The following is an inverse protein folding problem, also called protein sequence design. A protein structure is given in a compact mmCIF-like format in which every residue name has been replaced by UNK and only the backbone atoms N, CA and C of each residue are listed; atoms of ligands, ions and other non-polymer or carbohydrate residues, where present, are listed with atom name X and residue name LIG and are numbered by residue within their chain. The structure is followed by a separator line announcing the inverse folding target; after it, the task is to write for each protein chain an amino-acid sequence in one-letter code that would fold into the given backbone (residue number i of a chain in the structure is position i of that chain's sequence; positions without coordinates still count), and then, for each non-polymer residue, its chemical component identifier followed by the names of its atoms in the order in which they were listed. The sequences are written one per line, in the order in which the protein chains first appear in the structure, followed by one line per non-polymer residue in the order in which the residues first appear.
data_IF_450884876376
#
_entry.id   IF_450884876376
#
_cell.length_a   1.000
_cell.length_b   1.000
_cell.length_c   1.000
_cell.angle_alpha   90.00
_cell.angle_beta   90.00
_cell.angle_gamma   90.00
#
_symmetry.space_group_name_H-M   'P 1'
#
loop_
_entity.id
_entity.type
_entity.pdbx_description
1 polymer ?
#
# COMPACT_ATOMS: atom_id res chain seq x y z
N UNK A 1 -20.76 12.21 40.80
CA UNK A 1 -20.19 11.38 39.80
C UNK A 1 -21.32 10.60 38.90
N UNK A 2 -21.06 11.56 37.52
CA UNK A 2 -22.35 10.89 36.49
C UNK A 2 -22.03 9.70 36.45
N UNK A 3 -23.27 8.76 36.02
CA UNK A 3 -23.64 7.52 36.03
C UNK A 3 -23.10 6.93 34.95
N UNK A 4 -22.76 5.37 34.51
CA UNK A 4 -22.34 5.02 33.49
C UNK A 4 -23.69 5.46 32.23
N UNK A 5 -24.60 4.96 32.40
CA UNK A 5 -26.08 5.29 31.60
C UNK A 5 -25.72 6.87 31.28
N UNK A 6 -25.36 7.55 31.83
CA UNK A 6 -25.27 9.65 31.70
C UNK A 6 -24.08 9.44 30.69
N UNK A 7 -23.01 8.79 30.70
CA UNK A 7 -21.77 8.78 29.94
C UNK A 7 -21.59 8.02 28.60
N UNK A 8 -22.11 6.97 29.00
CA UNK A 8 -22.81 6.62 27.53
C UNK A 8 -22.83 6.91 26.02
N UNK A 9 -23.87 7.19 26.14
CA UNK A 9 -24.25 7.96 24.54
C UNK A 9 -23.46 9.15 24.52
N UNK A 10 -22.64 10.29 25.26
CA UNK A 10 -21.58 10.67 24.68
C UNK A 10 -20.07 10.11 24.21
N UNK A 11 -19.86 9.22 25.27
CA UNK A 11 -19.04 8.25 24.80
C UNK A 11 -19.07 7.55 23.27
N UNK A 12 -20.08 7.07 23.36
CA UNK A 12 -20.26 6.37 21.94
C UNK A 12 -20.79 7.38 20.66
N UNK A 13 -20.90 8.16 20.58
CA UNK A 13 -21.19 9.25 19.98
C UNK A 13 -19.62 9.78 19.79
N UNK A 14 -18.74 10.26 20.64
CA UNK A 14 -17.52 10.32 20.19
C UNK A 14 -16.88 9.31 19.67
N UNK A 15 -16.72 8.23 19.82
CA UNK A 15 -16.20 7.03 19.26
C UNK A 15 -17.04 6.87 17.73
N UNK A 16 -17.83 7.34 17.24
CA UNK A 16 -18.65 7.36 16.15
C UNK A 16 -18.29 8.20 15.46
N UNK A 17 -17.97 9.33 15.34
CA UNK A 17 -17.05 10.48 14.61
C UNK A 17 -15.74 9.89 14.50
N UNK A 18 -14.69 9.97 15.60
CA UNK A 18 -13.85 9.40 15.49
C UNK A 18 -13.91 7.75 14.63
N UNK A 19 -14.40 6.92 14.94
CA UNK A 19 -14.41 5.59 13.83
C UNK A 19 -14.81 6.57 12.36
N UNK A 20 -15.64 7.32 12.08
CA UNK A 20 -16.07 7.47 10.83
C UNK A 20 -14.89 8.21 10.16
N UNK A 21 -13.98 8.78 11.34
CA UNK A 21 -12.10 9.43 10.40
C UNK A 21 -11.44 8.60 10.08
N UNK A 22 -11.50 7.33 11.11
CA UNK A 22 -10.71 6.14 10.76
C UNK A 22 -11.62 5.01 9.08
N UNK A 23 -13.16 5.65 8.88
CA UNK A 23 -13.13 4.62 7.58
C UNK A 23 -12.91 5.37 6.56
N UNK A 24 -12.73 6.73 6.60
CA UNK A 24 -11.94 7.76 5.47
C UNK A 24 -11.19 7.49 5.42
N UNK A 25 -10.03 7.54 6.25
CA UNK A 25 -8.72 7.23 6.19
C UNK A 25 -8.79 5.93 5.61
N UNK A 26 -9.04 5.05 6.06
CA UNK A 26 -8.81 3.88 5.27
C UNK A 26 -9.26 3.47 3.74
N UNK A 27 -10.55 4.19 3.63
CA UNK A 27 -11.53 4.04 1.98
C UNK A 27 -10.52 5.00 1.03
N UNK A 28 -9.82 5.99 1.45
CA UNK A 28 -9.11 7.15 0.75
C UNK A 28 -7.82 6.19 0.58
N UNK A 29 -7.08 5.42 1.30
CA UNK A 29 -6.08 4.93 1.62
C UNK A 29 -6.50 3.74 0.13
N UNK A 30 -7.16 2.85 0.18
CA UNK A 30 -7.23 2.13 -1.18
C UNK A 30 -7.86 2.61 -1.94
N UNK A 31 -8.40 3.37 -2.34
CA UNK A 31 -8.62 4.07 -3.26
C UNK A 31 -7.40 4.96 -3.96
N UNK A 32 -6.47 5.26 -3.50
CA UNK A 32 -5.22 5.66 -4.03
C UNK A 32 -4.46 4.56 -3.97
N UNK A 33 -4.12 3.93 -3.14
CA UNK A 33 -2.99 2.51 -2.94
C UNK A 33 -3.40 1.57 -3.70
N UNK A 34 -4.83 1.46 -4.31
CA UNK A 34 -4.64 0.08 -5.22
C UNK A 34 -3.76 0.74 -7.02
N UNK A 35 -4.57 1.79 -7.49
CA UNK A 35 -4.17 1.83 -8.55
C UNK A 35 -2.64 2.65 -8.84
N UNK A 36 -1.77 3.37 -7.59
CA UNK A 36 -0.96 3.70 -7.54
C UNK A 36 0.42 2.53 -7.43
N UNK A 37 -0.47 1.66 -6.27
CA UNK A 37 0.72 0.26 -6.42
C UNK A 37 0.97 -0.71 -7.95
N UNK A 38 -0.11 -0.32 -8.45
CA UNK A 38 -0.26 -0.78 -9.94
C UNK A 38 0.78 0.19 -10.85
N UNK A 39 0.71 1.08 -10.80
CA UNK A 39 2.07 2.14 -12.03
C UNK A 39 3.22 1.66 -11.55
N UNK A 40 3.26 1.67 -9.70
CA UNK A 40 4.50 1.46 -9.42
C UNK A 40 5.21 -0.22 -9.47
N UNK A 41 3.90 -0.74 -9.70
CA UNK A 41 4.56 -2.22 -10.20
C UNK A 41 4.78 -2.57 -11.51
N UNK A 42 4.38 -1.58 -12.27
CA UNK A 42 4.92 -1.85 -14.01
C UNK A 42 6.57 -1.41 -13.73
N UNK A 43 6.37 -0.22 -12.97
CA UNK A 43 7.67 0.72 -12.97
C UNK A 43 8.43 -0.42 -12.30
N UNK A 44 8.66 -1.24 -11.42
CA UNK A 44 9.68 -1.56 -10.96
C UNK A 44 9.72 -3.22 -11.69
N UNK A 45 9.07 -3.83 -13.02
CA UNK A 45 9.03 -4.54 -14.28
C UNK A 45 9.70 -4.07 -15.07
N UNK A 46 9.88 -2.47 -15.37
CA UNK A 46 10.20 -2.05 -16.33
C UNK A 46 10.91 -2.26 -17.02
N UNK A 47 11.47 -2.57 -18.45
CA UNK A 47 12.82 -2.84 -19.44
C UNK A 47 13.09 -1.59 -20.22
N UNK A 48 13.01 -1.07 -20.05
CA UNK A 48 13.24 0.74 -20.73
C UNK A 48 14.44 0.88 -20.13
N UNK A 49 15.46 0.39 -21.00
CA UNK A 49 16.57 0.87 -20.98
C UNK A 49 16.81 2.34 -21.76
N UNK A 50 17.73 3.44 -20.61
CA UNK A 50 17.59 4.68 -21.04
C UNK A 50 19.10 4.96 -22.11
N UNK A 51 20.08 3.79 -22.33
CA UNK A 51 21.09 3.92 -23.51
C UNK A 51 20.89 2.78 -24.55
N UNK A 52 19.50 1.90 -24.47
CA UNK A 52 19.39 0.88 -25.15
C UNK A 52 19.01 1.62 -26.42
N UNK A 53 19.41 2.75 -27.28
CA UNK A 53 19.38 3.27 -28.46
C UNK A 53 20.92 2.92 -28.80
N UNK A 54 21.99 2.97 -28.04
CA UNK A 54 23.44 2.64 -28.56
C UNK A 54 23.85 1.15 -28.56
N UNK A 55 22.62 0.46 -28.27
CA UNK A 55 22.97 -1.24 -28.02
C UNK A 55 23.32 -2.12 -29.49
N UNK A 56 22.71 -1.30 -31.12
CA UNK A 56 23.75 -1.98 -31.68
C UNK A 56 25.04 -1.42 -32.50
N UNK A 57 25.26 0.04 -31.60
CA UNK A 57 27.07 0.62 -31.96
C UNK A 57 27.70 0.15 -30.71
N UNK A 58 27.25 -0.36 -29.40
CA UNK A 58 28.12 -0.68 -28.82
C UNK A 58 28.50 -2.39 -29.23
N UNK A 59 27.53 -3.21 -29.55
CA UNK A 59 27.47 -4.60 -29.48
C UNK A 59 27.89 -4.99 -30.96
N UNK A 60 27.79 -4.46 -31.46
CA UNK A 60 27.97 -4.85 -33.46
C UNK A 60 29.95 -5.44 -33.77
N UNK A 61 30.49 -5.02 -32.63
CA UNK A 61 32.22 -5.52 -33.18
C UNK A 61 32.65 -5.87 -31.80
N UNK A 62 31.77 -6.86 -30.88
CA UNK A 62 32.34 -7.31 -29.43
C UNK A 62 31.94 -8.87 -29.61
N UNK A 63 32.95 -9.44 -29.45
CA UNK A 63 32.94 -10.40 -29.57
C UNK A 63 32.83 -11.03 -27.78
N UNK A 64 31.64 -11.30 -27.32
CA UNK A 64 31.14 -11.88 -26.43
C UNK A 64 32.03 -12.58 -25.21
N UNK A 65 32.76 -12.89 -25.77
CA UNK A 65 33.77 -14.27 -25.09
C UNK A 65 35.03 -13.84 -24.40
N UNK A 66 35.51 -12.67 -25.00
CA UNK A 66 37.01 -11.76 -24.82
C UNK A 66 36.53 -10.56 -24.33
N UNK A 67 35.75 -10.32 -23.81
CA UNK A 67 35.46 -8.53 -23.21
C UNK A 67 36.14 -8.10 -22.18
N UNK A 68 36.69 -7.01 -22.92
CA UNK A 68 37.82 -6.13 -21.43
C UNK A 68 36.68 -5.94 -20.64
N UNK A 69 37.44 -5.24 -19.59
CA UNK A 69 36.67 -4.88 -17.96
C UNK A 69 35.55 -3.71 -18.52
N UNK A 70 36.57 -2.90 -19.16
CA UNK A 70 35.63 -1.72 -19.87
C UNK A 70 34.80 -1.93 -20.71
N UNK A 71 35.13 -2.82 -21.83
CA UNK A 71 33.66 -3.03 -22.60
C UNK A 71 32.44 -4.09 -21.53
N UNK A 72 32.56 -4.93 -20.77
CA UNK A 72 31.80 -4.59 -19.78
C UNK A 72 30.80 -4.31 -19.31
N UNK A 73 31.27 -3.38 -18.74
CA UNK A 73 30.79 -1.65 -17.93
C UNK A 73 29.96 -1.86 -19.24
N UNK A 74 30.59 -0.41 -20.35
CA UNK A 74 29.92 -0.61 -21.45
C UNK A 74 28.80 -1.22 -22.00
N UNK A 75 28.40 -2.25 -22.00
CA UNK A 75 27.90 -3.53 -22.36
C UNK A 75 26.43 -3.41 -21.30
N UNK A 76 27.07 -3.36 -20.06
CA UNK A 76 25.82 -2.98 -18.62
C UNK A 76 25.23 -1.89 -19.24
N UNK A 77 26.12 -0.77 -18.96
CA UNK A 77 25.20 0.58 -19.32
C UNK A 77 24.36 0.55 -20.41
N UNK A 78 24.23 -0.24 -21.04
CA UNK A 78 23.90 -0.39 -23.06
C UNK A 78 22.57 -1.20 -23.08
N UNK A 79 22.67 -2.09 -22.01
CA UNK A 79 21.59 -3.28 -22.07
C UNK A 79 21.21 -3.60 -20.51
N UNK A 80 21.55 -3.37 -19.38
CA UNK A 80 20.85 -3.31 -17.86
C UNK A 80 20.84 -2.25 -17.17
N UNK A 81 21.43 -1.03 -17.54
CA UNK A 81 20.80 0.47 -17.33
C UNK A 81 19.32 0.52 -17.12
N UNK A 82 18.66 0.22 -16.18
CA UNK A 82 17.09 0.73 -16.50
C UNK A 82 16.72 1.42 -15.15
N UNK A 83 16.68 2.83 -15.63
CA UNK A 83 16.98 3.46 -13.98
C UNK A 83 15.46 3.66 -13.34
N UNK A 84 14.57 3.16 -14.23
CA UNK A 84 13.07 3.51 -13.77
C UNK A 84 12.64 2.25 -12.96
N UNK A 85 13.11 1.45 -13.15
CA UNK A 85 13.11 -0.24 -12.74
C UNK A 85 14.00 0.09 -11.32
N UNK A 86 15.16 1.05 -11.77
CA UNK A 86 16.30 0.82 -10.48
C UNK A 86 15.73 1.61 -9.39
N UNK A 87 14.73 2.85 -9.71
CA UNK A 87 14.49 4.08 -8.74
C UNK A 87 12.95 3.47 -8.07
N UNK A 88 12.53 2.52 -8.45
CA UNK A 88 11.35 2.01 -8.10
C UNK A 88 11.01 1.18 -7.56
N UNK A 89 12.63 0.08 -7.71
CA UNK A 89 12.97 -1.07 -6.61
C UNK A 89 13.75 -0.38 -5.33
N UNK A 90 14.57 1.21 -5.35
CA UNK A 90 14.73 1.65 -4.36
C UNK A 90 13.73 2.11 -3.63
N UNK A 91 12.82 3.23 -4.53
CA UNK A 91 11.64 3.21 -3.11
C UNK A 91 11.08 2.50 -2.87
N UNK A 92 10.50 1.04 -2.92
CA UNK A 92 10.04 0.18 -2.68
C UNK A 92 10.85 -0.11 -1.52
N UNK A 93 12.12 -0.81 -1.49
CA UNK A 93 13.16 -1.08 -0.64
C UNK A 93 13.16 -0.37 0.69
N UNK A 94 13.30 0.98 0.38
CA UNK A 94 13.06 2.18 1.51
C UNK A 94 12.15 1.85 2.55
N UNK A 95 10.86 2.35 1.60
CA UNK A 95 9.38 2.14 2.29
C UNK A 95 8.84 1.23 2.88
N UNK A 96 9.58 -0.23 2.34
CA UNK A 96 9.08 -1.28 2.99
C UNK A 96 9.93 -1.40 4.28
N UNK A 97 11.07 -1.33 3.93
CA UNK A 97 12.25 -1.21 4.96
C UNK A 97 12.09 -0.22 6.40
N UNK A 98 10.96 0.47 6.49
CA UNK A 98 11.15 1.75 7.42
C UNK A 98 9.53 1.44 8.21
N UNK A 99 9.47 2.10 9.21
CA UNK A 99 8.05 1.84 9.69
C UNK A 99 7.13 2.85 9.31
N UNK A 100 6.01 2.64 8.99
CA UNK A 100 4.94 3.55 8.66
C UNK A 100 4.58 4.61 9.56
N UNK A 101 4.91 4.44 10.74
CA UNK A 101 5.02 5.49 11.53
C UNK A 101 5.99 6.85 11.94
N UNK A 102 7.13 6.43 11.41
CA UNK A 102 8.31 7.06 11.03
C UNK A 102 7.94 7.85 9.76
N UNK A 103 7.36 7.19 9.02
CA UNK A 103 7.26 8.08 7.44
C UNK A 103 6.53 9.07 7.77
N UNK A 104 5.44 8.47 8.40
CA UNK A 104 3.77 9.86 9.28
C UNK A 104 4.69 10.75 9.57
N UNK A 105 5.66 10.40 10.99
CA UNK A 105 6.42 11.72 11.51
C UNK A 105 6.97 12.83 10.33
N UNK A 106 8.10 11.90 9.36
CA UNK A 106 8.54 12.26 8.68
C UNK A 106 7.77 13.60 7.20
N UNK A 107 6.81 12.89 6.88
CA UNK A 107 6.12 13.50 6.17
C UNK A 107 4.84 14.74 6.69
N UNK A 108 4.97 14.62 7.67
CA UNK A 108 4.33 15.64 8.47
C UNK A 108 4.81 16.74 9.00
N UNK A 109 6.16 16.63 9.73
CA UNK A 109 6.56 17.42 10.09
C UNK A 109 8.19 17.85 9.52
N UNK A 110 8.47 17.09 8.13
CA UNK A 110 9.57 17.67 7.94
C UNK A 110 10.03 18.96 6.94
N UNK A 111 8.64 19.00 6.27
CA UNK A 111 8.40 19.84 5.32
C UNK A 111 7.92 21.91 6.29
N UNK A 112 7.62 21.05 7.50
CA UNK A 112 7.48 22.49 8.70
C UNK A 112 9.27 22.82 8.72
N UNK A 113 10.24 21.98 9.53
CA UNK A 113 11.30 21.99 9.67
C UNK A 113 12.42 22.20 8.59
N UNK A 114 12.15 21.94 7.32
CA UNK A 114 12.96 22.52 6.06
C UNK A 114 12.37 23.90 5.70
N UNK A 115 11.16 24.43 5.38
CA UNK A 115 10.58 25.35 4.62
C UNK A 115 10.49 26.66 5.80
N UNK A 116 10.41 26.18 6.98
CA UNK A 116 9.77 26.84 8.61
C UNK A 116 8.43 27.27 7.82
N UNK A 117 7.70 26.24 7.60
CA UNK A 117 6.31 26.38 7.07
C UNK A 117 5.85 25.29 7.04
N UNK A 118 4.49 24.82 7.65
CA UNK A 118 4.03 23.58 7.87
C UNK A 118 3.41 23.88 6.27
N UNK A 119 3.33 23.05 5.47
CA UNK A 119 2.12 23.03 4.26
C UNK A 119 1.01 22.53 4.27
N UNK A 120 0.90 21.55 5.33
CA UNK A 120 -0.64 20.79 5.55
C UNK A 120 -1.38 22.02 6.83
N UNK A 121 -0.95 22.54 7.13
CA UNK A 121 -1.87 22.99 8.29
C UNK A 121 -1.65 22.15 9.73
N UNK A 122 -2.07 23.39 10.53
CA UNK A 122 -1.77 22.69 11.87
C UNK A 122 -3.67 22.17 12.23
N UNK A 123 -4.16 22.28 11.12
CA UNK A 123 -6.06 21.78 11.46
C UNK A 123 -6.19 20.17 11.37
N UNK A 124 -7.13 19.95 11.65
CA UNK A 124 -7.46 18.56 11.46
C UNK A 124 -7.52 17.99 10.09
N UNK A 125 -8.19 18.54 9.27
CA UNK A 125 -8.07 18.52 7.55
C UNK A 125 -6.39 18.45 7.21
N UNK A 126 -5.55 19.44 7.69
CA UNK A 126 -3.92 19.31 7.04
C UNK A 126 -3.56 17.81 7.64
N UNK A 127 -3.91 17.48 9.01
CA UNK A 127 -3.33 16.01 10.00
C UNK A 127 -4.02 15.43 8.71
N UNK A 128 -5.61 15.09 8.21
CA UNK A 128 -5.84 14.38 7.62
C UNK A 128 -4.98 13.54 6.10
N UNK A 129 -4.86 14.84 5.44
CA UNK A 129 -4.32 14.92 4.05
C UNK A 129 -2.76 14.15 4.35
N UNK A 130 -2.15 14.84 5.26
CA UNK A 130 -0.60 14.31 5.45
C UNK A 130 -0.76 12.74 5.76
N UNK A 131 -1.98 11.97 6.63
CA UNK A 131 -1.88 10.59 6.73
C UNK A 131 -2.36 10.06 5.59
N UNK A 132 -3.16 10.73 5.18
CA UNK A 132 -3.47 10.01 3.57
C UNK A 132 -2.60 9.98 2.62
N UNK A 133 -1.87 10.39 2.67
CA UNK A 133 -0.56 10.93 1.43
C UNK A 133 0.60 9.75 2.47
N UNK A 134 0.96 10.00 3.55
CA UNK A 134 1.50 8.72 4.08
C UNK A 134 1.06 7.26 3.89
N UNK A 135 -0.20 6.95 4.01
CA UNK A 135 -0.55 5.54 3.78
C UNK A 135 -1.13 5.35 2.18
N UNK A 136 -1.26 6.39 1.66
CA UNK A 136 -1.42 5.75 0.13
C UNK A 136 -0.10 5.55 -0.50
N UNK A 137 0.89 6.12 0.01
CA UNK A 137 2.36 5.60 -0.41
C UNK A 137 2.92 4.55 0.16
N UNK A 138 2.84 4.53 0.91
CA UNK A 138 3.25 3.21 2.11
C UNK A 138 2.87 1.91 1.33
N UNK A 139 1.26 1.47 1.49
CA UNK A 139 -0.05 0.75 0.75
C UNK A 139 0.20 0.55 -0.51
N UNK A 140 0.65 1.53 -1.35
CA UNK A 140 1.05 1.23 -2.38
C UNK A 140 2.14 0.69 -3.22
N UNK A 141 3.47 0.87 -2.13
CA UNK A 141 4.49 0.58 -2.20
C UNK A 141 4.41 -1.76 -1.97
N UNK A 142 3.73 -1.64 -0.99
CA UNK A 142 2.48 -3.07 -0.54
C UNK A 142 2.27 -3.71 -1.56
N UNK A 143 1.39 -2.65 -2.33
CA UNK A 143 0.44 -3.35 -3.14
C UNK A 143 1.32 -3.85 -4.33
N UNK A 144 2.17 -3.08 -4.82
CA UNK A 144 3.08 -3.15 -5.77
C UNK A 144 3.70 -4.24 -6.20
N UNK A 145 4.22 -4.59 -4.35
CA UNK A 145 5.13 -6.05 -4.59
C UNK A 145 3.96 -7.70 -4.84
N UNK A 146 2.47 -7.17 -4.26
CA UNK A 146 1.69 -8.26 -4.52
C UNK A 146 1.02 -8.44 -6.11
N UNK A 147 1.34 -7.09 -6.75
CA UNK A 147 1.00 -6.76 -8.25
C UNK A 147 2.13 -7.97 -9.00
N UNK A 148 3.50 -7.62 -8.51
CA UNK A 148 4.44 -7.86 -9.53
C UNK A 148 4.53 -9.68 -9.05
N UNK A 149 4.14 -10.15 -7.66
CA UNK A 149 4.24 -11.41 -7.36
C UNK A 149 3.18 -12.07 -7.93
N UNK A 150 2.26 -11.57 -8.67
CA UNK A 150 1.02 -11.89 -9.36
C UNK A 150 1.18 -12.42 -10.52
N UNK A 151 1.82 -11.23 -11.07
CA UNK A 151 2.13 -11.26 -12.72
C UNK A 151 3.38 -11.95 -13.09
N UNK A 152 4.00 -12.10 -12.15
CA UNK A 152 5.42 -12.99 -12.11
C UNK A 152 4.68 -14.56 -11.89
N UNK A 153 3.82 -14.86 -11.06
CA UNK A 153 3.82 -16.07 -10.35
C UNK A 153 3.03 -16.82 -11.43
N UNK A 154 2.33 -16.17 -12.89
CA UNK A 154 2.00 -17.28 -13.86
C UNK A 154 3.42 -18.20 -14.39
N UNK A 155 3.16 -19.39 -14.36
CA UNK A 155 4.03 -20.01 -15.55
C UNK A 155 3.96 -19.59 -16.80
N UNK A 156 5.49 -19.59 -17.50
CA UNK A 156 5.64 -19.43 -18.79
C UNK A 156 4.94 -20.51 -19.31
N UNK A 157 4.64 -21.51 -19.19
CA UNK A 157 3.66 -22.69 -20.37
C UNK A 157 2.55 -22.22 -20.02
N UNK A 158 2.19 -21.55 -19.79
CA UNK A 158 0.29 -20.85 -19.94
C UNK A 158 0.78 -19.54 -20.97
N UNK A 159 1.21 -19.47 -21.04
CA UNK A 159 1.65 -18.82 -22.48
C UNK A 159 1.83 -18.74 -23.59
N UNK A 160 3.06 -20.45 -23.66
CA UNK A 160 3.60 -20.90 -24.51
C UNK A 160 2.00 -22.16 -25.21
N UNK A 161 1.44 -22.57 -24.25
CA UNK A 161 0.09 -23.45 -24.51
C UNK A 161 -1.01 -22.37 -25.26
N UNK A 162 -1.04 -21.19 -24.66
CA UNK A 162 -1.87 -20.30 -25.37
C UNK A 162 -1.73 -19.50 -27.08
N UNK A 163 -0.10 -19.45 -27.48
CA UNK A 163 0.79 -19.16 -28.65
C UNK A 163 0.74 -20.93 -29.71
N UNK A 164 0.71 -22.12 -28.90
CA UNK A 164 0.31 -23.04 -29.59
C UNK A 164 -1.40 -23.21 -30.36
N UNK A 165 -2.28 -22.32 -29.25
CA UNK A 165 -3.25 -22.66 -29.84
C UNK A 165 -3.90 -21.75 -30.72
N UNK A 166 -2.73 -20.57 -31.10
CA UNK A 166 -2.71 -19.78 -32.11
C UNK A 166 -3.66 -18.88 -31.68
N UNK A 167 -3.97 -18.19 -30.22
CA UNK A 167 -4.24 -17.31 -29.43
C UNK A 167 -3.10 -15.68 -29.94
N UNK A 168 -4.01 -14.85 -30.01
CA UNK A 168 -3.36 -13.67 -29.90
C UNK A 168 -2.80 -13.41 -28.62
N UNK A 169 -1.83 -12.49 -28.45
CA UNK A 169 -1.01 -11.92 -27.15
C UNK A 169 -1.92 -11.05 -26.37
N UNK A 170 -2.44 -10.61 -26.64
CA UNK A 170 -3.84 -10.34 -26.15
C UNK A 170 -5.37 -11.31 -25.75
N UNK A 171 -5.51 -12.23 -26.47
CA UNK A 171 -6.08 -13.15 -26.11
C UNK A 171 -5.51 -13.98 -24.80
N UNK A 172 -4.31 -14.39 -24.99
CA UNK A 172 -3.73 -14.93 -23.71
C UNK A 172 -3.64 -14.30 -22.54
N UNK A 173 -3.69 -12.90 -22.46
CA UNK A 173 -3.47 -11.82 -21.18
C UNK A 173 -4.64 -12.08 -20.88
N UNK A 174 -5.75 -11.51 -21.22
CA UNK A 174 -7.16 -11.25 -21.04
C UNK A 174 -7.65 -12.58 -20.55
N UNK A 175 -7.45 -13.86 -21.42
CA UNK A 175 -8.63 -14.88 -20.66
C UNK A 175 -7.88 -16.05 -20.23
N UNK A 176 -5.96 -16.15 -20.23
CA UNK A 176 -5.48 -16.72 -19.32
C UNK A 176 -4.40 -16.21 -18.39
N UNK A 177 -3.75 -15.56 -18.81
CA UNK A 177 -3.18 -14.56 -17.58
C UNK A 177 -3.77 -13.85 -16.29
N UNK A 178 -4.64 -12.96 -16.90
CA UNK A 178 -5.31 -11.82 -15.53
C UNK A 178 -6.05 -12.87 -14.96
N UNK A 179 -6.43 -14.13 -14.97
CA UNK A 179 -7.51 -14.45 -14.25
C UNK A 179 -6.72 -15.77 -13.46
N UNK A 180 -5.70 -15.87 -13.41
CA UNK A 180 -4.55 -17.43 -13.03
C UNK A 180 -3.69 -15.83 -11.73
N UNK A 181 -3.51 -14.17 -12.55
CA UNK A 181 -2.88 -13.68 -11.57
C UNK A 181 -3.51 -12.97 -10.75
N UNK A 182 -4.87 -12.65 -11.01
CA UNK A 182 -6.10 -12.41 -9.88
C UNK A 182 -6.27 -13.38 -8.89
N UNK A 183 -6.20 -14.35 -9.02
CA UNK A 183 -6.25 -15.44 -8.17
C UNK A 183 -5.22 -15.60 -7.29
N UNK A 184 -4.00 -14.96 -7.32
CA UNK A 184 -2.92 -15.04 -6.62
C UNK A 184 -2.64 -13.87 -6.40
N UNK A 185 -3.14 -13.01 -6.24
CA UNK A 185 -3.03 -10.96 -6.00
C UNK A 185 -4.10 -11.09 -4.64
N UNK A 186 -5.20 -12.12 -4.78
CA UNK A 186 -6.62 -11.59 -4.08
C UNK A 186 -6.17 -11.95 -2.60
N UNK A 187 -5.73 -13.30 -2.00
CA UNK A 187 -5.55 -13.34 -0.92
C UNK A 187 -4.32 -12.45 -0.01
N UNK A 188 -3.09 -12.32 -0.83
CA UNK A 188 -2.24 -11.59 0.04
C UNK A 188 -2.51 -9.89 -0.11
N UNK A 189 -3.60 -9.56 -0.95
CA UNK A 189 -4.40 -8.23 -1.03
C UNK A 189 -5.45 -8.13 -0.04
N UNK A 190 -6.12 -9.75 0.32
CA UNK A 190 -6.88 -9.47 1.50
C UNK A 190 -6.44 -9.22 2.80
N UNK A 191 -5.28 -9.65 3.17
CA UNK A 191 -4.10 -9.75 4.42
C UNK A 191 -3.87 -8.15 4.92
N UNK A 192 -3.16 -7.48 3.32
CA UNK A 192 -3.16 -5.86 3.81
C UNK A 192 -3.93 -5.24 3.83
N UNK A 193 -5.50 -5.32 3.33
CA UNK A 193 -6.21 -4.65 3.43
C UNK A 193 -6.66 -4.80 5.05
N UNK A 194 -6.71 -5.75 5.56
CA UNK A 194 -7.20 -6.37 7.10
C UNK A 194 -6.17 -5.71 7.58
N UNK A 195 -4.70 -5.64 7.57
CA UNK A 195 -3.97 -4.45 8.33
C UNK A 195 -4.11 -3.27 8.39
N UNK A 196 -4.27 -2.89 7.40
CA UNK A 196 -4.63 -1.35 6.85
C UNK A 196 -5.25 -0.73 7.89
N UNK A 197 -6.63 -1.31 8.34
CA UNK A 197 -7.56 -1.08 9.37
C UNK A 197 -6.67 -0.66 10.78
N UNK A 198 -6.10 -1.89 10.79
CA UNK A 198 -5.25 -1.72 12.65
C UNK A 198 -4.03 -0.57 12.30
N UNK A 199 -3.73 -0.68 11.23
CA UNK A 199 -2.25 0.65 11.04
C UNK A 199 -3.14 1.87 10.84
N UNK A 200 -4.42 2.75 10.87
CA UNK A 200 -5.21 3.33 10.62
C UNK A 200 -4.95 4.65 11.81
N UNK A 201 -4.68 3.30 12.86
CA UNK A 201 -4.63 4.16 14.62
C UNK A 201 -3.47 4.67 14.75
N UNK A 202 -1.94 4.46 13.66
CA UNK A 202 -0.72 5.22 13.60
C UNK A 202 -0.79 6.31 13.55
N UNK A 203 -2.50 6.78 12.95
CA UNK A 203 -2.10 8.11 12.68
C UNK A 203 -2.59 9.63 13.68
N UNK A 204 -3.08 8.90 14.75
CA UNK A 204 -2.89 9.45 16.09
C UNK A 204 -1.34 10.12 16.68
N UNK A 205 -0.39 9.37 16.02
CA UNK A 205 1.07 9.97 16.49
C UNK A 205 1.00 11.35 15.67
N UNK A 206 0.38 11.66 15.17
CA UNK A 206 0.20 13.24 14.35
C UNK A 206 -1.39 14.14 15.15
N UNK A 207 -1.67 13.52 15.59
CA UNK A 207 -2.92 13.62 16.46
C UNK A 207 -4.55 14.47 15.46
N UNK A 208 -4.36 13.08 14.55
CA UNK A 208 -4.69 12.77 13.80
C UNK A 208 -6.37 12.24 14.34
N UNK A 209 -7.53 12.77 14.65
CA UNK A 209 -8.75 12.30 15.58
C UNK A 209 -9.46 10.89 15.58
N UNK A 210 -8.94 10.27 15.42
CA UNK A 210 -9.47 8.62 14.75
C UNK A 210 -9.91 8.04 16.30
N UNK A 211 -10.78 6.85 16.24
CA UNK A 211 -11.49 6.25 16.92
C UNK A 211 -10.38 6.14 18.45
N UNK A 212 -9.17 5.57 18.29
CA UNK A 212 -8.34 5.38 19.29
C UNK A 212 -8.47 6.86 20.11
N UNK A 213 -8.15 7.94 19.55
CA UNK A 213 -7.85 9.11 19.52
C UNK A 213 -9.16 9.42 20.59
N UNK A 214 -10.05 9.24 20.08
CA UNK A 214 -11.55 9.44 20.80
C UNK A 214 -11.45 8.79 22.06
N UNK A 215 -11.59 7.67 22.11
CA UNK A 215 -11.23 6.48 23.09
C UNK A 215 -10.65 7.12 24.47
N UNK A 216 -9.04 7.55 23.88
CA UNK A 216 -8.08 8.28 24.89
C UNK A 216 -8.65 9.05 25.71
N UNK A 217 -8.89 10.33 24.95
CA UNK A 217 -9.32 12.18 25.13
C UNK A 217 -10.42 11.59 26.61
N UNK A 218 -11.59 10.40 27.27
CA UNK A 218 -12.04 10.19 28.01
C UNK A 218 -11.27 9.80 29.11
N UNK A 219 -9.94 8.94 29.08
CA UNK A 219 -9.32 8.42 29.98
C UNK A 219 -8.07 9.67 30.72
N UNK A 220 -8.07 10.84 29.68
CA UNK A 220 -6.89 11.83 29.58
C UNK A 220 -8.49 12.96 30.35
N UNK A 221 -9.09 13.20 30.42
CA UNK A 221 -10.25 14.01 31.16
C UNK A 221 -10.65 14.69 30.09
N UNK A 222 -10.02 15.37 28.73
CA UNK A 222 -10.24 16.15 27.51
C UNK A 222 -11.70 16.42 27.91
N UNK A 223 -12.71 15.17 28.06
CA UNK A 223 -14.21 15.38 27.29
C UNK A 223 -14.93 15.23 28.43
N UNK A 224 -14.68 16.18 30.10
CA UNK A 224 -15.18 16.26 31.07
C UNK A 224 -15.69 15.16 31.97
N UNK A 225 -14.97 14.09 31.25
CA UNK A 225 -15.34 12.54 31.73
C UNK A 225 -13.20 12.22 32.16
N UNK A 226 -13.26 12.27 33.50
CA UNK A 226 -11.82 11.85 33.65
C UNK A 226 -11.37 10.35 34.42
N UNK A 227 -11.08 9.71 34.00
CA UNK A 227 -10.45 8.44 34.38
C UNK A 227 -11.04 7.22 33.84
N UNK A 228 -12.04 7.31 32.98
CA UNK A 228 -12.84 5.88 31.92
C UNK A 228 -11.70 5.53 31.19
N UNK A 229 -11.52 4.21 32.00
CA UNK A 229 -10.58 3.21 30.97
C UNK A 229 -11.84 2.15 30.01
N UNK A 230 -13.06 2.16 30.39
CA UNK A 230 -13.89 1.69 29.74
C UNK A 230 -13.75 1.96 27.95
N UNK A 231 -14.48 3.12 27.61
CA UNK A 231 -14.39 3.64 26.32
C UNK A 231 -13.33 3.17 25.17
N UNK A 232 -11.87 3.57 25.96
CA UNK A 232 -10.45 2.92 25.19
C UNK A 232 -11.10 0.79 24.87
N UNK A 233 -11.42 0.21 25.93
CA UNK A 233 -11.92 -1.02 25.46
C UNK A 233 -13.05 -1.01 24.11
N UNK A 234 -14.12 -0.30 24.60
CA UNK A 234 -14.74 0.21 23.00
C UNK A 234 -14.23 0.49 21.73
N UNK A 235 -13.30 0.69 21.80
CA UNK A 235 -12.21 1.37 20.80
C UNK A 235 -12.01 -0.16 19.66
N UNK A 236 -11.23 -0.98 20.94
CA UNK A 236 -11.31 -2.30 19.96
C UNK A 236 -12.72 -3.25 19.65
N UNK A 237 -13.41 -2.84 20.20
CA UNK A 237 -14.95 -3.43 19.76
C UNK A 237 -14.85 -3.21 17.94
N UNK A 238 -15.01 -1.78 17.65
CA UNK A 238 -15.30 -1.01 16.37
C UNK A 238 -14.02 -1.77 15.45
N UNK A 239 -13.15 -2.20 16.46
CA UNK A 239 -11.79 -2.58 15.29
C UNK A 239 -12.20 -4.35 14.91
N UNK A 240 -12.25 -4.69 16.06
CA UNK A 240 -12.55 -5.98 15.52
C UNK A 240 -13.87 -6.45 14.87
N UNK A 241 -15.38 -5.88 15.10
CA UNK A 241 -16.23 -5.58 13.84
C UNK A 241 -15.93 -5.35 12.82
N UNK A 242 -15.37 -4.26 12.68
CA UNK A 242 -14.84 -3.57 10.90
C UNK A 242 -13.78 -4.62 10.67
N UNK A 243 -12.95 -5.29 10.83
CA UNK A 243 -11.93 -6.37 10.73
C UNK A 243 -12.56 -7.48 10.59
N UNK A 244 -13.18 -7.83 11.17
CA UNK A 244 -14.62 -8.95 10.80
C UNK A 244 -14.91 -8.97 9.90
N UNK A 245 -16.41 -8.32 9.63
CA UNK A 245 -16.36 -7.94 8.14
C UNK A 245 -15.79 -7.69 7.38
N UNK A 246 -14.76 -6.66 7.11
CA UNK A 246 -14.10 -7.23 6.07
C UNK A 246 -13.38 -8.70 5.67
N UNK A 247 -13.51 -8.79 6.80
CA UNK A 247 -12.36 -10.73 6.52
C UNK A 247 -13.63 -11.59 6.24
N UNK A 248 -14.96 -11.44 6.27
CA UNK A 248 -16.24 -12.20 5.59
C UNK A 248 -16.09 -12.03 4.32
N UNK A 249 -16.57 -10.28 3.37
CA UNK A 249 -16.43 -10.13 2.62
C UNK A 249 -15.36 -10.82 2.03
N UNK A 250 -14.09 -10.26 1.99
CA UNK A 250 -12.40 -10.99 1.29
C UNK A 250 -12.33 -12.09 1.23
N UNK A 251 -12.67 -12.88 2.12
CA UNK A 251 -12.90 -14.75 1.88
C UNK A 251 -14.10 -14.97 1.46
N UNK A 252 -15.10 -13.83 1.02
CA UNK A 252 -16.06 -14.92 0.24
C UNK A 252 -15.34 -14.26 -1.39
N UNK A 253 -14.95 -13.47 -1.31
CA UNK A 253 -14.52 -12.92 -2.25
C UNK A 253 -13.35 -14.07 -3.14
N UNK A 254 -12.28 -14.49 -1.94
CA UNK A 254 -11.54 -15.30 -2.63
C UNK A 254 -11.86 -16.93 -2.83
N UNK A 255 -13.27 -16.97 -2.12
CA UNK A 255 -13.88 -18.41 -2.60
C UNK A 255 -14.78 -18.33 -3.47
N UNK A 256 -14.86 -17.01 -4.32
CA UNK A 256 -15.60 -17.10 -5.67
C UNK A 256 -14.19 -17.39 -6.77
N UNK A 257 -13.27 -16.83 -5.70
CA UNK A 257 -12.45 -16.92 -7.22
C UNK A 257 -11.74 -18.16 -7.30
N UNK A 258 -12.12 -19.19 -6.40
CA UNK A 258 -11.32 -20.42 -6.18
C UNK A 258 -11.99 -21.65 -7.35
N UNK A 259 -12.45 -21.26 -8.44
CA UNK A 259 -13.21 -22.29 -9.19
C UNK A 259 -12.45 -23.30 -10.05
N UNK A 260 -11.02 -23.14 -10.13
CA UNK A 260 -9.32 -23.43 -10.50
C UNK A 260 -8.66 -24.47 -9.52
N UNK A 261 -8.84 -25.23 -9.30
CA UNK A 261 -8.24 -26.25 -8.78
C UNK A 261 -7.23 -26.46 -9.59
N UNK A 262 -5.85 -26.00 -9.26
CA UNK A 262 -4.57 -26.30 -10.40
C UNK A 262 -4.10 -27.72 -9.13
#
# INVERSE_FOLDING_TARGET
MTTFSEQFPIVFQALNVGFLQTLKLFAITLIGAIPLGLIIAFGSMSNWAAFGFLRPAVLKHVNLRELTWWQKVQAWFVTDFKPVRLLTRLVIWVVRGTPLMLQLLVIYYFPGLVWKKNIWGSGETGRFVASSVAFVFNYACYFSEIYRGGIQGVPKGQQEAGQVLGMTKSQIFFKVTLLQMVKKIVPPMSNEIITLVKDTSLSRIIALQEVIWAGQAFMKGSQGISGAIWPLFFTGVYYLIFSGILTLLLGWAERKLDYFKA
#
